data_IF_122221002764
#
_entry.id   IF_122221002764
#
_cell.length_a   1.000
_cell.length_b   1.000
_cell.length_c   1.000
_cell.angle_alpha   90.00
_cell.angle_beta   90.00
_cell.angle_gamma   90.00
#
_symmetry.space_group_name_H-M   'P 1'
#
loop_
_entity.id
_entity.type
_entity.pdbx_description
1 polymer ?
#
# COMPACT_ATOMS: atom_id res chain seq x y z
N UNK A 1 6.17 -2.33 -15.31
CA UNK A 1 4.93 -3.07 -14.38
C UNK A 1 4.58 -2.00 -13.32
N UNK A 2 3.77 -1.04 -13.31
CA UNK A 2 3.15 -0.08 -11.98
C UNK A 2 3.34 -0.62 -10.75
N UNK A 3 3.20 -1.98 -10.30
CA UNK A 3 3.43 -2.69 -8.95
C UNK A 3 4.54 -3.45 -9.45
N UNK A 4 4.97 -2.74 -7.95
CA UNK A 4 6.57 -4.35 -7.71
C UNK A 4 6.64 -4.10 -6.10
N UNK A 5 7.19 -5.25 -5.78
CA UNK A 5 7.03 -5.55 -4.95
C UNK A 5 8.51 -6.04 -4.25
N UNK A 6 9.07 -6.19 -3.23
CA UNK A 6 10.41 -6.69 -2.70
C UNK A 6 9.79 -7.00 -0.87
N UNK A 7 10.59 -8.39 -0.50
CA UNK A 7 10.46 -8.66 1.02
C UNK A 7 11.61 -8.51 1.10
N UNK A 8 12.11 -7.26 2.42
CA UNK A 8 13.51 -7.42 3.10
C UNK A 8 13.22 -8.36 4.38
N UNK A 9 13.87 -9.21 4.04
CA UNK A 9 13.99 -10.43 5.21
C UNK A 9 14.36 -10.61 6.10
N UNK A 10 15.51 -9.56 6.58
CA UNK A 10 16.14 -9.38 7.86
C UNK A 10 15.13 -8.67 8.47
N UNK A 11 14.20 -7.37 8.20
CA UNK A 11 13.47 -6.69 8.49
C UNK A 11 11.77 -7.45 8.38
N UNK A 12 11.63 -8.33 8.04
CA UNK A 12 10.47 -9.16 7.95
C UNK A 12 9.47 -7.77 7.30
N UNK A 13 9.67 -7.03 6.20
CA UNK A 13 9.06 -6.40 5.49
C UNK A 13 8.73 -5.99 4.32
N UNK A 14 7.77 -6.22 3.77
CA UNK A 14 7.19 -6.10 2.37
C UNK A 14 7.08 -4.65 2.04
N UNK A 15 7.98 -4.72 0.77
CA UNK A 15 7.86 -3.22 0.58
C UNK A 15 6.99 -3.01 -1.20
N UNK A 16 6.24 -2.60 -1.36
CA UNK A 16 5.11 -2.26 -2.50
C UNK A 16 5.62 -0.88 -2.88
N UNK A 17 5.95 -0.93 -4.07
CA UNK A 17 6.00 0.13 -4.83
C UNK A 17 5.22 0.14 -6.16
N UNK A 18 3.82 1.36 -5.89
CA UNK A 18 3.12 1.76 -6.73
C UNK A 18 3.88 3.36 -7.72
N UNK A 19 3.60 3.22 -8.99
CA UNK A 19 3.89 3.63 -10.15
C UNK A 19 3.18 3.91 -10.98
N UNK A 20 3.18 5.16 -11.39
CA UNK A 20 1.40 6.14 -12.01
C UNK A 20 0.43 5.92 -11.29
N UNK A 21 -0.48 5.60 -12.31
CA UNK A 21 -1.38 5.25 -11.76
C UNK A 21 -2.28 4.53 -11.21
N UNK A 22 -2.63 4.70 -9.85
CA UNK A 22 -3.33 3.94 -8.58
C UNK A 22 -5.13 3.87 -8.87
N UNK A 23 -5.05 2.47 -9.77
CA UNK A 23 -6.46 2.08 -10.44
C UNK A 23 -6.85 1.17 -10.34
N UNK A 24 -8.17 0.90 -10.52
CA UNK A 24 -8.82 -0.39 -10.86
C UNK A 24 -7.29 -1.51 -11.47
N UNK A 25 -7.12 -0.86 -12.84
CA UNK A 25 -6.54 -1.82 -13.42
C UNK A 25 -4.92 -2.13 -12.50
N UNK A 26 -4.68 -2.01 -11.96
CA UNK A 26 -3.90 -2.39 -11.02
C UNK A 26 -3.98 -3.34 -9.52
N UNK A 27 -5.28 -3.56 -9.71
CA UNK A 27 -6.18 -4.86 -8.79
C UNK A 27 -5.04 -6.01 -8.94
N UNK A 28 -5.29 -6.56 -9.39
CA UNK A 28 -4.60 -7.88 -9.64
C UNK A 28 -2.98 -8.15 -9.11
N UNK A 29 -2.15 -6.92 -9.71
CA UNK A 29 -0.76 -7.00 -9.65
C UNK A 29 -0.38 -6.89 -7.96
N UNK A 30 -1.08 -5.64 -7.61
CA UNK A 30 -1.53 -5.35 -6.41
C UNK A 30 -1.72 -6.35 -4.77
N UNK A 31 -2.39 -7.39 -5.42
CA UNK A 31 -2.99 -8.21 -4.42
C UNK A 31 -2.01 -9.15 -4.66
N UNK A 32 -1.58 -9.43 -5.36
CA UNK A 32 -0.42 -10.68 -5.67
C UNK A 32 0.91 -10.23 -5.03
N UNK A 33 0.93 -8.78 -4.76
CA UNK A 33 2.13 -8.61 -4.55
C UNK A 33 2.29 -8.63 -2.72
N UNK A 34 1.02 -9.12 -2.21
CA UNK A 34 1.31 -9.05 -0.71
C UNK A 34 0.76 -10.95 -0.40
N UNK A 35 -0.16 -11.42 -1.59
CA UNK A 35 -1.22 -12.74 -1.04
C UNK A 35 -0.07 -13.86 -1.49
N UNK A 36 1.09 -13.62 -2.62
CA UNK A 36 1.47 -14.99 -2.81
C UNK A 36 3.10 -15.34 -2.31
N UNK A 37 2.87 -14.88 -1.09
CA UNK A 37 4.50 -15.01 -0.52
C UNK A 37 3.93 -15.78 0.48
N UNK A 38 5.29 -16.79 1.03
CA UNK A 38 5.16 -18.38 1.58
C UNK A 38 4.47 -17.88 2.98
N UNK A 39 5.04 -17.00 3.69
CA UNK A 39 4.45 -16.46 5.55
C UNK A 39 4.04 -15.03 4.99
N UNK A 40 2.53 -14.30 5.82
CA UNK A 40 3.04 -12.79 6.16
C UNK A 40 4.39 -12.12 6.51
N UNK A 41 4.72 -11.08 5.97
CA UNK A 41 5.56 -10.19 6.70
C UNK A 41 5.29 -9.23 8.30
N UNK A 42 5.60 -9.17 8.67
CA UNK A 42 5.61 -8.56 10.23
C UNK A 42 5.13 -6.91 9.89
N UNK A 43 5.50 -6.61 8.93
CA UNK A 43 5.34 -4.97 8.64
C UNK A 43 5.18 -4.79 6.85
N UNK A 44 4.31 -3.78 6.69
CA UNK A 44 4.27 -3.42 5.08
C UNK A 44 4.62 -1.67 4.79
N UNK A 45 4.94 -1.89 3.68
CA UNK A 45 5.57 -0.36 3.34
C UNK A 45 5.19 -0.35 1.93
N UNK A 46 3.96 1.13 2.00
CA UNK A 46 3.73 1.28 0.32
C UNK A 46 4.40 2.35 0.32
N UNK A 47 5.11 1.95 -1.25
CA UNK A 47 6.03 3.52 -1.13
C UNK A 47 4.87 3.98 -2.46
N UNK A 48 4.60 5.11 -2.35
CA UNK A 48 4.23 5.97 -3.68
C UNK A 48 4.79 7.11 -3.64
N UNK A 49 6.52 6.85 -3.80
CA UNK A 49 7.30 8.18 -4.31
C UNK A 49 6.80 8.08 -5.90
N UNK A 50 6.47 7.31 -6.61
CA UNK A 50 6.34 7.42 -8.22
C UNK A 50 5.08 7.19 -8.20
N UNK A 51 4.15 7.50 -7.09
CA UNK A 51 2.35 7.54 -7.70
C UNK A 51 1.68 8.80 -7.78
N UNK A 52 1.07 9.12 -8.97
CA UNK A 52 0.60 10.29 -10.05
C UNK A 52 -0.46 10.48 -9.52
N UNK A 53 -1.45 9.08 -9.33
CA UNK A 53 -2.74 9.51 -8.94
C UNK A 53 -3.24 8.67 -8.06
N UNK A 54 -4.43 8.42 -7.62
CA UNK A 54 -4.71 7.07 -6.67
C UNK A 54 -6.96 7.99 -6.86
N UNK A 55 -7.19 6.58 -7.10
CA UNK A 55 -8.89 7.20 -6.92
C UNK A 55 -9.69 6.00 -5.72
N UNK A 56 -10.99 5.87 -6.01
CA UNK A 56 -11.35 5.29 -4.72
C UNK A 56 -11.31 3.77 -4.84
N UNK A 57 -11.28 3.12 -5.97
CA UNK A 57 -10.89 1.82 -5.88
C UNK A 57 -9.27 1.06 -5.58
N UNK A 58 -8.26 2.43 -5.58
CA UNK A 58 -7.17 2.20 -4.63
C UNK A 58 -7.35 2.81 -3.21
N UNK A 59 -8.34 3.02 -2.68
CA UNK A 59 -8.71 3.59 -1.44
C UNK A 59 -9.03 1.63 -1.03
N UNK A 60 -9.81 1.39 -1.78
CA UNK A 60 -10.41 0.02 -1.64
C UNK A 60 -9.03 -1.14 -1.50
N UNK A 61 -8.43 -1.39 -2.39
CA UNK A 61 -7.12 -1.75 -2.56
C UNK A 61 -6.26 -1.87 -1.26
N UNK A 62 -6.22 -0.69 -0.49
CA UNK A 62 -5.44 -0.60 0.49
C UNK A 62 -6.27 -1.20 2.00
N UNK A 63 -7.13 -1.05 1.44
CA UNK A 63 -8.10 -1.55 2.84
C UNK A 63 -8.11 -3.32 2.63
N UNK A 64 -8.54 -3.36 1.82
CA UNK A 64 -8.12 -5.27 1.65
C UNK A 64 -6.79 -5.39 1.99
N UNK A 65 -5.94 -4.64 1.54
CA UNK A 65 -4.02 -4.40 2.39
C UNK A 65 -4.51 -4.86 3.82
N UNK A 66 -4.99 -3.78 4.46
CA UNK A 66 -5.17 -3.65 6.00
C UNK A 66 -5.77 -4.85 6.64
N UNK A 67 -6.63 -5.30 5.80
CA UNK A 67 -7.47 -6.50 6.52
C UNK A 67 -6.75 -7.90 6.60
N UNK A 68 -6.27 -7.94 5.19
CA UNK A 68 -5.28 -9.19 4.71
C UNK A 68 -4.29 -8.99 5.98
N UNK A 69 -3.30 -8.06 6.37
CA UNK A 69 -2.40 -7.93 7.12
C UNK A 69 -2.81 -7.89 8.83
N UNK A 70 -3.98 -7.71 8.98
CA UNK A 70 -4.28 -8.08 10.42
C UNK A 70 -5.41 -6.89 10.84
N UNK A 71 -5.99 -6.09 10.23
CA UNK A 71 -6.96 -4.93 10.71
C UNK A 71 -6.31 -4.05 11.60
N UNK A 72 -6.77 -3.75 12.88
CA UNK A 72 -6.24 -3.13 13.71
C UNK A 72 -4.86 -3.85 14.23
N UNK A 73 -4.46 -4.66 14.22
CA UNK A 73 -2.88 -5.43 14.44
C UNK A 73 -2.46 -5.32 12.76
N UNK A 74 -2.74 -5.15 11.87
CA UNK A 74 -1.46 -4.71 11.43
C UNK A 74 -0.69 -3.32 11.16
N UNK A 75 0.47 -3.47 10.66
CA UNK A 75 1.58 -2.55 10.85
C UNK A 75 2.06 -2.22 9.23
N UNK A 76 1.60 -0.92 9.16
CA UNK A 76 1.41 -0.71 7.22
C UNK A 76 1.75 0.97 7.12
N UNK A 77 2.46 0.84 6.69
CA UNK A 77 2.82 2.83 6.46
C UNK A 77 3.06 2.74 4.71
N UNK A 78 2.47 4.05 4.86
CA UNK A 78 2.24 4.91 3.11
C UNK A 78 3.36 5.97 3.27
N UNK A 79 4.47 5.60 2.42
CA UNK A 79 5.18 6.64 2.26
C UNK A 79 5.33 7.68 1.00
N UNK A 80 6.30 8.54 1.22
CA UNK A 80 6.79 9.11 -0.37
C UNK A 80 5.54 9.54 -0.83
N UNK A 81 4.07 10.30 -0.43
CA UNK A 81 2.98 10.55 -1.38
C UNK A 81 3.58 12.35 -1.86
N UNK A 82 3.33 12.54 -3.23
CA UNK A 82 2.95 13.77 -2.87
C UNK A 82 2.23 13.96 -2.65
N UNK A 83 1.90 15.94 -2.82
CA UNK A 83 0.98 16.71 -2.25
C UNK A 83 -0.33 16.23 -2.35
N UNK A 84 -0.66 15.46 -4.00
CA UNK A 84 -1.95 15.12 -4.00
C UNK A 84 -2.74 14.35 -3.84
N UNK A 85 -1.54 12.78 -3.58
CA UNK A 85 -2.00 12.07 -3.09
C UNK A 85 -2.19 12.02 -1.55
N UNK A 86 -1.20 12.39 -0.67
CA UNK A 86 -1.77 12.40 0.52
C UNK A 86 -2.76 13.39 0.71
N UNK A 87 -2.86 14.45 0.37
CA UNK A 87 -4.50 14.84 0.53
C UNK A 87 -5.73 14.18 0.05
N UNK A 88 -5.60 13.81 -0.81
CA UNK A 88 -6.96 12.42 -1.21
C UNK A 88 -7.00 11.24 0.21
N UNK A 89 -5.67 10.94 0.92
CA UNK A 89 -5.15 10.16 1.81
C UNK A 89 -6.14 10.70 3.10
N UNK A 90 -5.61 11.97 3.62
CA UNK A 90 -6.05 12.58 4.58
C UNK A 90 -7.69 12.88 4.60
N UNK A 91 -7.97 13.50 3.08
CA UNK A 91 -9.50 13.92 3.48
C UNK A 91 -10.19 12.50 4.04
N UNK A 92 -9.79 11.40 3.36
CA UNK A 92 -10.27 9.79 3.05
C UNK A 92 -10.25 9.02 4.89
N UNK A 93 -9.48 10.30 5.56
CA UNK A 93 -9.31 9.69 6.90
C UNK A 93 -8.61 8.33 7.10
N UNK A 94 -7.97 8.16 5.91
CA UNK A 94 -6.81 7.22 6.23
C UNK A 94 -5.68 7.48 7.17
N UNK A 95 -5.49 8.34 7.39
CA UNK A 95 -4.40 8.49 8.70
C UNK A 95 -4.47 7.59 9.98
N UNK A 96 -5.83 7.44 9.72
CA UNK A 96 -6.88 6.24 11.04
C UNK A 96 -6.30 5.13 10.91
N UNK A 97 -5.88 4.91 9.84
CA UNK A 97 -6.19 3.31 9.79
C UNK A 97 -4.27 2.59 8.94
N UNK A 98 -4.04 3.95 8.74
CA UNK A 98 -2.41 3.72 8.23
C UNK A 98 -1.51 4.65 8.95
N UNK A 99 -0.45 4.46 8.65
CA UNK A 99 0.86 5.57 8.94
C UNK A 99 1.36 6.27 7.61
N UNK A 100 1.06 7.36 7.74
CA UNK A 100 1.39 7.91 6.62
C UNK A 100 2.26 9.10 6.61
N UNK A 101 3.51 8.73 6.07
CA UNK A 101 4.71 9.48 5.94
C UNK A 101 5.22 10.08 5.25
#
# INVERSE_FOLDING_TARGET
MPISAKLLDTEDELVINVEGRFDFSAHQEFRSAYEDLDHPPQRYLVDMSDTTYLDSSALGMLLLLRDHAGGDLSSIKIINCNEDVRKILVISNFGRLFTIQ
#
